data_IF_126942229421
#
_entry.id   IF_126942229421
#
_cell.length_a   1.000
_cell.length_b   1.000
_cell.length_c   1.000
_cell.angle_alpha   90.00
_cell.angle_beta   90.00
_cell.angle_gamma   90.00
#
_symmetry.space_group_name_H-M   'P 1'
#
loop_
_entity.id
_entity.type
_entity.pdbx_description
1 polymer ?
#
# COMPACT_ATOMS: atom_id res chain seq x y z
N UNK A 1 -50.90 -9.83 34.38
CA UNK A 1 -51.70 -8.72 34.75
C UNK A 1 -51.80 -7.47 33.69
N UNK A 2 -52.90 -6.26 33.64
CA UNK A 2 -52.90 -5.59 32.35
C UNK A 2 -51.64 -4.25 32.39
N UNK A 3 -51.58 -3.89 31.31
CA UNK A 3 -51.26 -2.59 31.31
C UNK A 3 -52.19 -1.22 31.70
N UNK A 4 -53.90 -1.53 31.62
CA UNK A 4 -54.93 -0.90 31.91
C UNK A 4 -55.20 -1.22 33.41
N UNK A 5 -55.97 -0.33 34.02
CA UNK A 5 -56.89 -0.71 35.38
C UNK A 5 -57.77 0.34 35.34
N UNK A 6 -59.29 -0.34 35.55
CA UNK A 6 -60.30 0.49 35.72
C UNK A 6 -61.04 0.51 37.29
N UNK A 7 -61.37 1.98 37.77
CA UNK A 7 -61.67 1.98 39.04
C UNK A 7 -63.24 1.78 39.13
N UNK A 8 -63.97 1.98 40.29
CA UNK A 8 -65.68 2.03 40.59
C UNK A 8 -66.22 3.20 40.02
N UNK A 9 -65.52 4.40 39.72
CA UNK A 9 -66.34 5.49 39.58
C UNK A 9 -66.21 5.14 37.68
N UNK A 10 -65.09 4.27 37.15
CA UNK A 10 -65.16 4.14 35.47
C UNK A 10 -64.04 4.97 34.93
N UNK A 11 -62.61 5.41 36.06
CA UNK A 11 -61.49 6.01 35.01
C UNK A 11 -60.97 4.40 34.80
N UNK A 12 -60.34 4.90 33.47
CA UNK A 12 -59.05 4.14 33.17
C UNK A 12 -57.46 4.61 33.40
N UNK A 13 -57.18 3.70 33.79
CA UNK A 13 -55.94 3.83 34.32
C UNK A 13 -54.54 3.22 33.59
N UNK A 14 -53.58 3.86 33.03
CA UNK A 14 -52.42 3.35 33.10
C UNK A 14 -51.58 2.12 34.39
N UNK A 15 -51.07 1.22 34.44
CA UNK A 15 -51.05 0.72 35.24
C UNK A 15 -49.27 0.21 35.20
N UNK A 16 -48.90 -0.08 34.03
CA UNK A 16 -47.40 -0.03 33.76
C UNK A 16 -46.97 0.81 32.11
N UNK A 17 -45.73 1.22 32.18
CA UNK A 17 -45.19 1.62 30.99
C UNK A 17 -45.80 1.24 29.54
N UNK A 18 -46.04 2.51 29.14
CA UNK A 18 -46.56 1.53 27.50
C UNK A 18 -45.64 2.00 26.37
N UNK A 19 -45.17 1.17 25.27
CA UNK A 19 -43.67 1.08 24.30
C UNK A 19 -44.34 0.71 23.19
N UNK A 20 -44.78 1.76 22.24
CA UNK A 20 -45.58 1.50 21.07
C UNK A 20 -44.52 0.53 20.20
N UNK A 21 -43.21 0.92 20.07
CA UNK A 21 -42.37 -0.38 19.01
C UNK A 21 -42.33 -1.47 19.76
N UNK A 22 -42.86 -2.22 20.77
CA UNK A 22 -43.39 -3.19 21.14
C UNK A 22 -44.95 -3.41 20.81
N UNK A 23 -46.06 -2.84 20.71
CA UNK A 23 -47.15 -2.60 21.20
C UNK A 23 -48.17 -1.36 20.60
N UNK A 24 -48.50 -0.89 19.44
CA UNK A 24 -48.97 0.74 19.10
C UNK A 24 -50.62 0.26 19.03
N UNK A 25 -50.96 -0.28 19.34
CA UNK A 25 -52.79 -1.19 19.35
C UNK A 25 -53.17 -1.47 21.06
N UNK A 26 -54.07 -1.57 21.49
CA UNK A 26 -54.81 -2.19 22.18
C UNK A 26 -56.29 -2.18 21.75
N UNK A 27 -57.10 -2.82 22.52
CA UNK A 27 -58.38 -3.04 21.84
C UNK A 27 -59.30 -3.63 23.35
N UNK A 28 -59.59 -2.87 24.33
CA UNK A 28 -60.43 -3.34 25.56
C UNK A 28 -61.75 -3.52 25.49
N UNK A 29 -62.47 -4.40 26.37
CA UNK A 29 -63.84 -4.45 27.02
C UNK A 29 -63.85 -4.00 28.06
N UNK A 30 -65.07 -2.99 28.23
CA UNK A 30 -65.18 -2.52 29.24
C UNK A 30 -66.70 -3.27 29.69
N UNK A 31 -66.89 -3.77 30.72
CA UNK A 31 -68.38 -4.36 30.88
C UNK A 31 -68.56 -3.65 32.31
N UNK A 32 -70.02 -3.40 32.48
CA UNK A 32 -70.67 -2.28 33.49
C UNK A 32 -71.67 -3.94 33.91
N UNK A 33 -71.95 -3.63 35.39
CA UNK A 33 -73.39 -4.51 35.96
C UNK A 33 -74.20 -3.37 36.73
N UNK A 34 -75.41 -3.56 36.73
CA UNK A 34 -76.16 -3.04 37.77
C UNK A 34 -76.15 -3.68 39.04
N UNK A 35 -76.23 -3.19 40.40
CA UNK A 35 -75.97 -3.97 41.85
C UNK A 35 -77.46 -4.57 42.21
N UNK A 36 -78.10 -5.40 41.70
CA UNK A 36 -78.72 -6.68 41.61
C UNK A 36 -78.33 -7.25 42.80
N UNK A 37 -79.33 -7.57 43.76
CA UNK A 37 -79.08 -8.37 45.19
C UNK A 37 -78.93 -9.85 44.70
N UNK A 38 -78.07 -10.46 44.87
CA UNK A 38 -77.83 -12.33 44.82
C UNK A 38 -79.66 -12.81 45.51
N UNK A 39 -79.96 -13.62 45.11
CA UNK A 39 -80.02 -14.55 43.56
C UNK A 39 -80.59 -13.76 42.25
N UNK A 40 -80.85 -12.28 42.31
CA UNK A 40 -81.41 -12.06 41.16
C UNK A 40 -80.14 -11.77 40.07
N UNK A 41 -79.99 -11.63 38.97
CA UNK A 41 -79.18 -12.41 37.67
C UNK A 41 -78.68 -10.68 37.53
N UNK A 42 -77.64 -10.18 37.82
CA UNK A 42 -77.56 -8.51 37.28
C UNK A 42 -77.53 -8.37 35.86
N UNK A 43 -78.14 -7.20 35.43
CA UNK A 43 -78.05 -6.88 33.88
C UNK A 43 -76.71 -6.41 33.82
N UNK A 44 -75.87 -6.23 32.48
CA UNK A 44 -74.80 -6.02 32.04
C UNK A 44 -74.54 -5.40 30.82
N UNK A 45 -74.07 -4.22 30.36
CA UNK A 45 -73.34 -3.82 29.44
C UNK A 45 -72.27 -3.86 28.96
N UNK A 46 -71.55 -3.60 27.36
CA UNK A 46 -70.05 -3.81 27.32
C UNK A 46 -70.08 -2.48 26.17
N UNK A 47 -68.88 -2.18 26.76
CA UNK A 47 -68.18 -1.23 25.51
C UNK A 47 -66.93 -1.64 24.95
N UNK A 48 -66.36 -1.74 23.54
CA UNK A 48 -65.33 -1.30 23.41
C UNK A 48 -64.19 -0.23 23.49
N UNK A 49 -63.24 -0.18 24.14
CA UNK A 49 -62.21 0.92 23.96
C UNK A 49 -60.98 0.73 23.18
N UNK A 50 -61.08 1.38 22.19
CA UNK A 50 -59.99 1.32 20.97
C UNK A 50 -58.99 2.53 21.76
N UNK A 51 -57.16 1.81 21.80
CA UNK A 51 -56.21 2.73 22.36
C UNK A 51 -55.39 3.02 21.43
N UNK A 52 -55.01 4.06 21.01
CA UNK A 52 -53.55 4.04 19.59
C UNK A 52 -52.54 4.99 20.22
N UNK A 53 -51.42 4.13 20.47
CA UNK A 53 -50.55 5.11 21.06
C UNK A 53 -49.73 5.99 19.71
N UNK A 54 -49.44 6.75 20.24
CA UNK A 54 -48.87 8.08 19.54
C UNK A 54 -47.33 7.65 19.81
N UNK A 55 -46.31 8.26 18.63
CA UNK A 55 -44.97 7.99 18.67
C UNK A 55 -44.52 9.07 19.80
N UNK A 56 -43.40 8.57 19.99
CA UNK A 56 -42.26 9.36 20.42
C UNK A 56 -40.60 9.29 20.10
N UNK A 57 -40.11 10.10 19.63
CA UNK A 57 -38.45 10.01 19.58
C UNK A 57 -38.06 9.78 21.11
N UNK A 58 -37.97 8.27 20.99
CA UNK A 58 -36.94 7.51 22.11
C UNK A 58 -36.45 6.68 21.85
N UNK A 59 -35.79 6.15 20.06
CA UNK A 59 -35.18 5.22 19.71
C UNK A 59 -33.85 5.98 18.82
N UNK A 60 -32.91 5.99 19.28
CA UNK A 60 -31.39 6.51 18.38
C UNK A 60 -31.64 5.41 17.07
N UNK A 61 -31.43 5.86 15.71
CA UNK A 61 -31.02 5.21 14.86
C UNK A 61 -29.67 3.82 15.18
N UNK A 62 -29.82 3.01 14.67
CA UNK A 62 -28.76 1.80 14.78
C UNK A 62 -28.15 1.14 13.45
N UNK A 63 -26.89 1.56 13.39
CA UNK A 63 -26.04 0.82 12.06
C UNK A 63 -26.28 -0.80 12.12
N UNK A 64 -26.54 -0.94 10.31
CA UNK A 64 -26.15 -2.38 9.87
C UNK A 64 -25.33 -2.41 9.15
N UNK A 65 -24.64 -1.80 8.60
CA UNK A 65 -23.79 -1.73 7.82
C UNK A 65 -22.56 -2.05 8.14
N UNK A 66 -21.54 -2.74 7.26
CA UNK A 66 -19.92 -3.44 7.77
C UNK A 66 -19.35 -2.17 8.21
N UNK A 67 -18.49 -2.09 9.04
CA UNK A 67 -17.11 -1.49 9.51
C UNK A 67 -15.83 -1.27 8.75
N UNK A 68 -16.03 -1.71 7.72
CA UNK A 68 -14.47 -2.15 7.10
C UNK A 68 -14.87 -2.07 5.83
N UNK A 69 -13.97 -1.67 4.61
CA UNK A 69 -14.66 -1.54 3.43
C UNK A 69 -12.90 -1.05 2.79
N UNK A 70 -12.78 -1.87 1.46
CA UNK A 70 -11.35 -1.72 0.43
C UNK A 70 -11.54 -1.51 -1.00
N UNK A 71 -10.71 -0.35 -0.98
CA UNK A 71 -10.69 0.30 -2.20
C UNK A 71 -9.24 0.78 -3.06
N UNK A 72 -9.41 0.12 -4.21
CA UNK A 72 -7.74 0.68 -4.87
C UNK A 72 -7.34 2.05 -5.19
N UNK A 73 -6.13 2.39 -4.97
CA UNK A 73 -5.68 3.68 -4.66
C UNK A 73 -5.81 4.84 -5.96
N UNK A 74 -6.39 3.56 -7.43
CA UNK A 74 -6.42 4.62 -8.53
C UNK A 74 -7.95 4.26 -9.10
N UNK A 75 -8.58 4.43 -8.08
CA UNK A 75 -10.34 4.42 -8.27
C UNK A 75 -10.59 5.31 -8.62
N UNK A 76 -11.31 5.55 -9.17
CA UNK A 76 -11.84 7.26 -10.14
C UNK A 76 -12.76 8.00 -8.78
N UNK A 77 -12.44 9.26 -9.33
CA UNK A 77 -13.51 10.25 -8.60
C UNK A 77 -14.68 9.54 -8.38
N UNK A 78 -16.13 10.31 -8.10
CA UNK A 78 -17.82 9.89 -7.95
C UNK A 78 -17.50 8.10 -7.50
N UNK A 79 -16.74 7.21 -7.44
CA UNK A 79 -16.99 6.19 -6.94
C UNK A 79 -17.85 5.96 -5.69
N UNK A 80 -18.48 4.85 -5.63
CA UNK A 80 -19.16 4.65 -4.71
C UNK A 80 -18.61 3.70 -3.59
N UNK A 81 -18.18 3.81 -2.73
CA UNK A 81 -16.47 3.07 -1.62
C UNK A 81 -17.47 1.99 -0.88
N UNK A 82 -18.39 2.96 -0.47
CA UNK A 82 -19.38 2.66 0.91
C UNK A 82 -20.68 3.27 0.78
N UNK A 83 -21.76 2.32 1.25
CA UNK A 83 -22.73 2.65 1.63
C UNK A 83 -23.38 2.51 3.33
N UNK A 84 -23.27 3.50 3.78
CA UNK A 84 -24.04 3.81 5.02
C UNK A 84 -26.09 3.26 5.26
N UNK A 85 -25.66 1.95 6.21
CA UNK A 85 -27.02 1.92 6.53
C UNK A 85 -27.39 1.61 7.96
N UNK A 86 -28.54 2.81 8.22
CA UNK A 86 -28.95 2.37 9.83
C UNK A 86 -30.47 2.27 9.42
N UNK A 87 -30.91 1.39 10.56
CA UNK A 87 -32.31 1.60 11.04
C UNK A 87 -32.74 2.43 12.34
N UNK A 88 -34.28 2.94 12.33
CA UNK A 88 -34.39 3.45 13.26
C UNK A 88 -35.92 2.98 13.80
N UNK A 89 -36.49 2.30 14.95
CA UNK A 89 -37.26 1.63 15.16
C UNK A 89 -38.97 2.57 15.18
N UNK A 90 -38.83 4.14 15.64
CA UNK A 90 -39.84 4.50 15.59
C UNK A 90 -40.62 4.59 14.17
N UNK A 91 -41.48 6.10 13.99
CA UNK A 91 -42.45 6.19 12.83
C UNK A 91 -42.47 7.39 12.71
N UNK A 92 -42.55 7.44 11.26
CA UNK A 92 -42.74 8.69 10.52
C UNK A 92 -41.62 9.75 10.72
N UNK A 93 -41.19 10.95 10.78
CA UNK A 93 -40.23 11.91 11.12
C UNK A 93 -39.03 11.27 12.15
N UNK A 94 -39.50 10.28 12.89
CA UNK A 94 -38.67 9.86 14.09
C UNK A 94 -37.58 8.76 13.72
N UNK A 95 -37.91 8.13 12.57
CA UNK A 95 -37.30 7.54 11.90
C UNK A 95 -36.61 7.59 10.70
N UNK A 96 -36.90 8.68 10.35
CA UNK A 96 -36.13 9.07 8.77
C UNK A 96 -34.99 9.50 9.75
N UNK A 97 -34.12 9.11 8.70
CA UNK A 97 -32.53 8.96 8.94
C UNK A 97 -31.87 9.79 7.56
N UNK A 98 -31.03 10.95 8.33
CA UNK A 98 -30.12 11.69 7.53
C UNK A 98 -28.55 11.35 8.15
N UNK A 99 -27.87 10.93 7.22
CA UNK A 99 -26.57 10.83 7.30
C UNK A 99 -25.33 12.46 6.72
N UNK A 100 -24.28 12.13 7.99
CA UNK A 100 -23.00 12.78 7.54
C UNK A 100 -22.47 12.31 7.83
N UNK A 101 -20.81 13.03 7.52
CA UNK A 101 -19.59 12.92 8.41
C UNK A 101 -19.40 13.99 9.21
N UNK A 102 -18.61 13.19 10.82
CA UNK A 102 -18.26 14.26 11.39
C UNK A 102 -17.23 14.75 11.49
N UNK A 103 -16.19 14.47 10.68
CA UNK A 103 -15.12 14.89 10.02
C UNK A 103 -14.58 14.54 8.89
N UNK A 104 -15.13 15.11 7.54
CA UNK A 104 -14.24 15.03 5.96
C UNK A 104 -12.39 15.01 6.37
N UNK A 105 -12.08 13.71 6.61
CA UNK A 105 -10.62 13.96 6.61
C UNK A 105 -10.17 13.70 5.01
N UNK A 106 -9.50 14.92 5.01
CA UNK A 106 -8.53 15.34 4.11
C UNK A 106 -9.55 15.47 2.44
N UNK A 107 -10.79 15.80 2.55
CA UNK A 107 -11.64 15.84 1.62
C UNK A 107 -11.37 15.33 0.25
N UNK A 108 -11.30 13.50 0.68
CA UNK A 108 -10.64 12.83 0.28
C UNK A 108 -12.19 12.15 0.05
N UNK A 109 -13.45 12.01 1.25
CA UNK A 109 -14.82 11.25 1.13
C UNK A 109 -15.97 12.11 1.24
N UNK A 110 -17.15 12.13 0.33
CA UNK A 110 -18.44 12.49 1.06
C UNK A 110 -19.04 11.97 1.16
N UNK A 111 -20.54 11.66 1.76
CA UNK A 111 -21.41 11.09 1.75
C UNK A 111 -22.77 11.71 1.67
N UNK A 112 -23.87 11.32 0.74
CA UNK A 112 -25.46 11.34 0.40
C UNK A 112 -25.60 11.29 2.08
N UNK A 113 -26.71 12.53 1.70
CA UNK A 113 -27.37 12.50 3.09
C UNK A 113 -28.82 11.61 3.31
N UNK A 114 -29.17 11.18 2.48
CA UNK A 114 -30.08 10.30 2.31
C UNK A 114 -30.31 9.02 1.90
N UNK A 115 -29.08 8.54 0.57
CA UNK A 115 -28.57 7.37 0.13
C UNK A 115 -27.71 6.46 1.14
N UNK A 116 -27.22 7.16 1.84
CA UNK A 116 -25.82 7.06 2.80
C UNK A 116 -24.72 6.23 2.30
N UNK A 117 -24.86 6.85 0.72
CA UNK A 117 -24.08 6.28 -0.06
C UNK A 117 -22.47 7.74 0.14
N UNK A 118 -21.07 6.57 0.42
CA UNK A 118 -19.96 7.38 0.76
C UNK A 118 -19.21 7.68 -0.62
N UNK A 119 -19.05 8.28 -1.40
CA UNK A 119 -18.22 8.96 -2.61
C UNK A 119 -16.96 9.02 -2.55
N UNK A 120 -16.44 8.84 -3.25
CA UNK A 120 -14.76 9.37 -3.47
C UNK A 120 -14.97 10.71 -3.74
N UNK A 121 -14.27 11.76 -3.46
CA UNK A 121 -14.42 13.07 -3.89
C UNK A 121 -12.93 13.62 -4.57
N UNK A 122 -11.81 12.70 -4.12
CA UNK A 122 -10.45 12.99 -4.73
C UNK A 122 -10.06 11.89 -4.71
N UNK A 123 -8.61 12.01 -5.52
CA UNK A 123 -7.47 11.07 -5.66
C UNK A 123 -7.10 9.99 -4.69
N UNK A 124 -7.13 9.05 -4.48
CA UNK A 124 -6.24 8.50 -3.80
C UNK A 124 -4.74 7.67 -3.72
N UNK A 125 -4.28 8.06 -2.71
CA UNK A 125 -2.63 7.51 -2.94
C UNK A 125 -1.74 6.74 -1.64
N UNK A 126 -1.76 5.46 -1.81
CA UNK A 126 -2.01 4.29 -0.59
C UNK A 126 -0.45 5.04 -0.43
N UNK A 127 0.63 5.33 -0.42
CA UNK A 127 2.00 5.15 0.18
C UNK A 127 1.94 6.99 0.87
N UNK A 128 1.21 7.82 0.36
CA UNK A 128 0.64 8.30 1.00
C UNK A 128 -0.30 8.35 2.84
N UNK A 129 -1.25 7.86 2.22
CA UNK A 129 -2.35 7.56 3.40
C UNK A 129 -2.99 5.80 2.88
N UNK A 130 -2.53 4.89 3.83
CA UNK A 130 -2.77 3.69 3.37
C UNK A 130 -4.20 3.21 3.84
N UNK A 131 -4.54 4.17 4.93
CA UNK A 131 -6.15 3.93 5.06
C UNK A 131 -6.82 5.34 6.01
N UNK A 132 -8.01 4.82 5.91
CA UNK A 132 -9.02 6.39 6.44
C UNK A 132 -9.75 5.69 7.35
N UNK A 133 -10.06 6.32 8.68
CA UNK A 133 -11.08 5.86 9.24
C UNK A 133 -12.34 6.85 9.76
N UNK A 134 -13.61 6.54 8.74
CA UNK A 134 -14.70 7.68 8.60
C UNK A 134 -15.66 7.29 9.57
N UNK A 135 -15.94 8.88 10.56
CA UNK A 135 -17.14 8.43 11.36
C UNK A 135 -18.11 8.86 10.98
N UNK A 136 -19.05 8.17 10.35
CA UNK A 136 -20.91 8.09 9.90
C UNK A 136 -21.19 8.69 11.05
N UNK A 137 -22.14 9.23 10.81
CA UNK A 137 -23.48 9.82 11.49
C UNK A 137 -24.91 9.72 10.92
N UNK A 138 -25.53 8.65 11.99
CA UNK A 138 -27.46 8.99 11.36
C UNK A 138 -27.91 9.50 12.92
N UNK A 139 -28.70 10.73 11.85
CA UNK A 139 -29.34 11.55 12.97
C UNK A 139 -30.99 11.54 12.30
N UNK A 140 -32.23 10.83 13.04
CA UNK A 140 -33.36 11.01 12.86
C UNK A 140 -34.29 12.53 12.83
N UNK A 141 -35.09 12.61 12.29
CA UNK A 141 -35.79 13.72 12.17
C UNK A 141 -36.50 14.36 13.71
N UNK A 142 -36.29 13.65 14.51
CA UNK A 142 -37.81 13.41 16.16
C UNK A 142 -37.13 15.13 16.74
N UNK A 143 -37.79 15.61 17.42
CA UNK A 143 -37.39 16.24 18.77
C UNK A 143 -38.22 16.14 20.11
N UNK A 144 -36.52 16.22 21.09
CA UNK A 144 -35.32 16.63 19.88
C UNK A 144 -35.07 15.18 19.30
N UNK A 145 -33.75 15.32 18.09
CA UNK A 145 -33.35 14.47 17.09
C UNK A 145 -32.44 13.92 17.71
N UNK A 146 -32.13 12.34 17.52
CA UNK A 146 -31.62 11.66 18.35
C UNK A 146 -30.29 10.86 16.97
N UNK A 147 -29.33 10.59 17.49
CA UNK A 147 -28.30 9.98 16.60
C UNK A 147 -27.57 9.15 17.21
N UNK A 148 -26.68 8.19 16.37
CA UNK A 148 -25.53 7.23 16.36
C UNK A 148 -24.40 7.20 15.60
N UNK A 149 -23.48 6.93 16.20
CA UNK A 149 -22.22 6.99 14.74
C UNK A 149 -21.38 5.64 15.14
N UNK A 150 -21.23 5.58 13.60
CA UNK A 150 -19.98 4.61 13.61
C UNK A 150 -18.62 4.59 12.78
N UNK A 151 -17.65 3.90 13.35
CA UNK A 151 -16.26 4.37 12.57
C UNK A 151 -16.28 3.35 11.89
N UNK A 152 -16.15 3.85 10.19
CA UNK A 152 -15.73 2.82 9.18
C UNK A 152 -14.43 2.78 8.30
N UNK A 153 -13.35 1.57 8.96
CA UNK A 153 -12.30 2.13 8.20
C UNK A 153 -12.12 1.60 6.58
N UNK A 154 -11.64 2.48 5.78
CA UNK A 154 -10.99 2.26 4.27
C UNK A 154 -9.98 1.64 4.30
N UNK A 155 -9.88 0.57 3.67
CA UNK A 155 -8.17 0.10 3.55
C UNK A 155 -7.79 0.98 1.84
N UNK A 156 -6.98 1.49 1.82
CA UNK A 156 -6.40 1.76 -0.20
C UNK A 156 -5.97 0.60 0.00
N UNK A 157 -5.63 -0.04 -1.32
CA UNK A 157 -5.26 -1.05 -1.85
C UNK A 157 -4.15 -0.88 -2.96
N UNK A 158 -3.07 -1.13 -2.45
CA UNK A 158 -2.05 -1.19 -3.89
C UNK A 158 -2.08 -1.33 -4.94
N UNK A 159 -1.98 -0.06 -5.98
CA UNK A 159 -1.28 -0.25 -7.78
C UNK A 159 -0.33 -0.28 -7.57
N UNK A 160 0.05 -1.38 -8.73
CA UNK A 160 1.76 -0.91 -9.18
C UNK A 160 1.89 0.19 -9.80
N UNK A 161 2.24 1.51 -9.43
CA UNK A 161 2.10 3.08 -9.93
C UNK A 161 3.45 3.50 -9.53
N UNK A 162 4.34 2.99 -8.93
CA UNK A 162 5.58 3.72 -8.66
C UNK A 162 6.80 2.83 -9.09
N UNK A 163 8.06 3.28 -9.92
CA UNK A 163 9.06 2.72 -10.43
C UNK A 163 10.11 2.26 -9.47
N UNK A 164 10.76 1.16 -9.61
CA UNK A 164 11.89 0.80 -8.62
C UNK A 164 13.20 2.39 -9.05
N UNK A 165 13.89 2.87 -8.60
CA UNK A 165 14.24 4.28 -8.14
C UNK A 165 15.44 3.82 -7.64
N UNK A 166 17.14 3.79 -8.44
CA UNK A 166 18.14 3.72 -8.27
C UNK A 166 18.90 4.84 -7.39
N UNK A 167 19.55 4.58 -6.26
CA UNK A 167 19.98 5.37 -5.52
C UNK A 167 20.90 6.53 -6.23
N UNK A 168 21.76 5.78 -7.22
CA UNK A 168 22.50 6.87 -8.09
C UNK A 168 21.70 6.36 -9.32
N UNK A 169 22.74 7.67 -10.26
CA UNK A 169 22.59 7.34 -11.82
C UNK A 169 23.96 6.97 -12.11
N UNK A 170 24.93 7.14 -11.70
CA UNK A 170 26.05 6.42 -12.21
C UNK A 170 26.80 5.68 -11.01
N UNK A 171 27.21 4.53 -11.20
CA UNK A 171 28.08 4.54 -9.82
C UNK A 171 29.96 4.00 -11.21
N UNK A 172 30.55 4.39 -10.17
CA UNK A 172 32.19 4.17 -10.14
C UNK A 172 33.02 3.42 -9.70
N UNK A 173 33.50 2.56 -10.08
CA UNK A 173 34.41 1.77 -9.14
C UNK A 173 35.89 1.24 -10.40
N UNK A 174 37.02 1.39 -9.57
CA UNK A 174 38.23 0.89 -9.69
C UNK A 174 38.29 -0.36 -9.55
N UNK A 175 39.15 -1.70 -10.54
CA UNK A 175 39.17 -3.27 -9.95
C UNK A 175 40.77 -3.11 -10.58
N UNK A 176 41.54 -3.81 -9.74
CA UNK A 176 42.88 -4.58 -10.62
C UNK A 176 42.16 -6.01 -11.61
N UNK A 177 42.89 -6.04 -12.26
CA UNK A 177 42.69 -6.88 -13.13
C UNK A 177 43.15 -8.70 -12.99
N UNK A 178 43.85 -8.70 -11.90
CA UNK A 178 43.89 -10.14 -11.00
C UNK A 178 42.84 -10.09 -10.25
N UNK A 179 41.92 -9.38 -9.92
CA UNK A 179 40.93 -9.40 -9.11
C UNK A 179 40.39 -10.86 -8.96
N UNK A 180 40.35 -11.78 -8.35
CA UNK A 180 39.83 -13.37 -7.98
C UNK A 180 38.52 -13.22 -8.33
N UNK A 181 37.77 -14.05 -8.91
CA UNK A 181 36.72 -14.64 -8.78
C UNK A 181 35.94 -14.92 -7.77
N UNK A 182 34.82 -14.40 -8.07
CA UNK A 182 33.76 -14.00 -6.25
C UNK A 182 34.00 -13.28 -5.62
N UNK A 183 34.60 -12.33 -6.30
CA UNK A 183 35.44 -10.74 -5.50
C UNK A 183 33.97 -10.14 -5.31
N UNK A 184 33.26 -9.85 -4.41
CA UNK A 184 32.45 -8.37 -4.50
C UNK A 184 33.01 -7.34 -4.97
N UNK A 185 32.18 -6.80 -5.73
CA UNK A 185 32.95 -5.37 -6.28
C UNK A 185 32.24 -3.63 -5.77
N UNK A 186 30.86 -3.74 -6.03
CA UNK A 186 29.89 -2.76 -6.00
C UNK A 186 28.45 -3.65 -5.62
N UNK A 187 27.99 -2.56 -4.78
CA UNK A 187 25.85 -2.65 -4.47
C UNK A 187 25.30 -1.69 -5.27
N UNK A 188 24.56 -2.03 -5.80
CA UNK A 188 23.84 -0.91 -6.30
C UNK A 188 22.36 -1.02 -5.76
N UNK A 189 21.64 -0.09 -5.24
CA UNK A 189 20.67 0.16 -4.38
C UNK A 189 19.69 0.61 -5.47
N UNK A 190 18.19 0.07 -5.44
CA UNK A 190 17.19 0.60 -5.77
C UNK A 190 16.19 0.31 -4.92
N UNK A 191 14.86 1.15 -4.79
CA UNK A 191 13.82 1.67 -3.92
C UNK A 191 12.50 1.31 -4.54
N UNK A 192 11.53 0.84 -4.25
CA UNK A 192 10.06 0.92 -4.57
C UNK A 192 9.38 1.44 -3.39
N UNK A 193 8.56 2.45 -4.05
CA UNK A 193 7.07 2.92 -2.79
C UNK A 193 5.96 1.55 -2.45
N UNK A 194 5.65 0.94 -3.40
CA UNK A 194 4.32 0.40 -3.25
C UNK A 194 4.73 -1.06 -2.60
N UNK A 195 3.53 -1.42 -2.36
CA UNK A 195 3.39 -2.85 -1.23
C UNK A 195 3.67 -4.11 -1.86
N UNK A 196 4.26 -4.90 -0.76
CA UNK A 196 4.52 -6.28 -1.15
C UNK A 196 5.35 -7.03 -2.61
N UNK A 197 4.58 -7.26 -3.62
CA UNK A 197 5.53 -7.49 -4.73
C UNK A 197 5.83 -6.47 -6.13
N UNK A 198 4.92 -5.49 -5.45
CA UNK A 198 4.58 -3.87 -6.33
C UNK A 198 5.74 -3.78 -6.02
N UNK A 199 6.33 -3.18 -4.71
CA UNK A 199 7.48 -2.84 -3.94
C UNK A 199 8.91 -3.65 -4.45
N UNK A 200 8.78 -5.05 -4.45
CA UNK A 200 10.10 -5.94 -4.27
C UNK A 200 10.81 -5.55 -5.64
N UNK A 201 11.92 -5.32 -5.28
CA UNK A 201 13.06 -5.16 -6.60
C UNK A 201 13.63 -6.59 -6.90
N UNK A 202 14.22 -6.64 -8.06
CA UNK A 202 14.92 -7.58 -8.97
C UNK A 202 16.07 -7.09 -9.39
N UNK A 203 17.32 -7.09 -9.51
CA UNK A 203 18.86 -6.45 -10.31
C UNK A 203 18.87 -7.76 -11.17
N UNK A 204 19.23 -7.19 -12.81
CA UNK A 204 19.71 -7.40 -13.49
C UNK A 204 21.20 -6.75 -14.44
N UNK A 205 22.04 -7.32 -14.91
CA UNK A 205 22.74 -6.79 -15.93
C UNK A 205 21.74 -6.77 -17.48
N UNK A 206 21.84 -5.99 -18.29
CA UNK A 206 20.85 -6.05 -19.00
C UNK A 206 21.88 -5.87 -20.55
N UNK A 207 22.75 -5.06 -20.55
CA UNK A 207 23.86 -4.98 -21.35
C UNK A 207 25.40 -4.15 -20.61
N UNK A 208 26.20 -4.29 -21.63
CA UNK A 208 27.60 -3.97 -20.98
C UNK A 208 28.53 -4.92 -21.00
N UNK A 209 28.04 -6.47 -20.40
CA UNK A 209 28.69 -7.46 -20.43
C UNK A 209 28.65 -8.95 -20.80
N UNK A 210 29.03 -8.46 -22.47
CA UNK A 210 29.03 -9.52 -23.86
C UNK A 210 29.68 -10.67 -23.15
N UNK A 211 30.46 -10.92 -22.29
CA UNK A 211 31.43 -11.83 -22.04
C UNK A 211 30.93 -12.37 -20.85
N UNK A 212 29.80 -11.91 -20.20
CA UNK A 212 29.71 -12.63 -18.69
C UNK A 212 31.17 -12.97 -17.90
N UNK A 213 31.55 -11.44 -17.47
CA UNK A 213 32.38 -11.30 -16.84
C UNK A 213 32.09 -10.84 -15.26
N UNK A 214 30.97 -10.28 -15.37
CA UNK A 214 29.87 -9.78 -13.53
C UNK A 214 28.83 -10.56 -13.76
N UNK A 215 28.89 -10.97 -12.35
CA UNK A 215 27.64 -11.45 -12.08
C UNK A 215 26.90 -10.89 -11.18
N UNK A 216 25.58 -10.34 -11.50
CA UNK A 216 24.55 -9.43 -10.07
C UNK A 216 23.81 -10.39 -9.07
N UNK A 217 23.85 -10.27 -7.96
CA UNK A 217 23.14 -10.91 -6.90
C UNK A 217 21.55 -10.33 -7.48
N UNK A 218 20.55 -11.01 -7.72
CA UNK A 218 19.44 -10.72 -8.07
C UNK A 218 18.53 -9.78 -6.70
N UNK A 219 18.63 -10.45 -5.69
CA UNK A 219 17.86 -9.45 -4.64
C UNK A 219 18.43 -8.38 -4.04
N UNK A 220 20.50 -8.26 -3.80
CA UNK A 220 21.10 -7.78 -3.06
C UNK A 220 21.23 -6.26 -3.68
N UNK A 221 21.82 -6.97 -4.78
CA UNK A 221 22.33 -5.56 -6.42
C UNK A 221 24.07 -6.04 -5.93
N UNK A 222 24.61 -7.29 -5.86
CA UNK A 222 25.80 -6.69 -5.71
C UNK A 222 26.44 -7.63 -6.54
N UNK A 223 27.07 -6.85 -7.31
CA UNK A 223 28.09 -7.21 -7.98
C UNK A 223 29.20 -8.04 -8.23
N UNK A 224 29.44 -8.87 -9.00
CA UNK A 224 30.53 -10.03 -8.24
C UNK A 224 31.47 -9.93 -9.76
N UNK A 225 32.43 -10.17 -9.85
CA UNK A 225 33.72 -10.99 -10.83
C UNK A 225 33.04 -12.20 -11.05
N UNK A 226 32.84 -12.45 -12.25
CA UNK A 226 32.50 -13.67 -12.79
C UNK A 226 33.51 -14.40 -13.66
N UNK A 227 34.05 -13.79 -14.33
CA UNK A 227 35.77 -14.46 -14.85
C UNK A 227 36.05 -13.53 -14.80
N UNK A 228 37.82 -13.98 -14.73
CA UNK A 228 38.96 -13.47 -14.93
C UNK A 228 38.80 -12.20 -15.67
N UNK A 229 39.61 -11.22 -15.48
CA UNK A 229 39.67 -9.75 -16.09
C UNK A 229 41.21 -9.96 -16.66
N UNK A 230 41.06 -8.95 -17.74
CA UNK A 230 42.46 -9.02 -18.48
C UNK A 230 42.34 -7.15 -19.15
N UNK A 231 43.14 -6.30 -18.30
CA UNK A 231 42.80 -5.13 -19.06
C UNK A 231 43.54 -4.75 -20.74
N UNK A 232 44.69 -5.31 -20.89
CA UNK A 232 45.28 -5.48 -22.40
C UNK A 232 44.10 -5.72 -23.00
N UNK A 233 43.37 -6.65 -22.59
CA UNK A 233 41.73 -6.78 -24.03
C UNK A 233 41.10 -6.41 -23.74
N UNK A 234 40.80 -5.72 -22.17
CA UNK A 234 39.28 -4.92 -22.53
C UNK A 234 39.57 -4.13 -21.16
N UNK A 235 40.09 -2.50 -21.20
CA UNK A 235 40.55 -2.29 -19.84
C UNK A 235 39.55 -1.07 -19.45
N UNK A 236 38.21 -1.10 -19.53
CA UNK A 236 36.97 -0.79 -19.00
C UNK A 236 35.51 -1.58 -19.36
N UNK A 237 34.98 -1.49 -18.79
CA UNK A 237 33.15 -1.73 -18.58
C UNK A 237 32.48 -0.72 -18.36
N UNK A 238 31.23 -0.93 -19.52
CA UNK A 238 30.35 0.34 -18.90
C UNK A 238 28.88 -0.77 -19.26
N UNK A 239 28.20 -1.25 -17.64
CA UNK A 239 27.27 -1.84 -17.77
C UNK A 239 26.13 -1.50 -17.31
N UNK A 240 25.42 -1.91 -18.04
CA UNK A 240 23.64 -0.71 -17.76
C UNK A 240 23.21 -2.18 -16.66
N UNK A 241 22.79 -1.55 -15.62
CA UNK A 241 21.97 -3.02 -14.86
C UNK A 241 20.31 -2.09 -14.49
N UNK A 242 20.00 -2.99 -14.49
CA UNK A 242 17.75 -2.67 -14.65
C UNK A 242 17.34 -2.99 -13.17
N UNK A 243 16.88 -2.55 -12.53
CA UNK A 243 15.55 -2.77 -11.56
C UNK A 243 14.59 -3.19 -12.26
N UNK A 244 14.05 -3.75 -11.48
CA UNK A 244 12.44 -4.63 -12.07
C UNK A 244 11.90 -4.78 -10.63
N UNK A 245 10.59 -4.26 -10.69
CA UNK A 245 9.78 -4.50 -9.49
C UNK A 245 9.44 -6.42 -9.71
N UNK A 246 8.26 -6.41 -9.12
CA UNK A 246 7.56 -8.20 -9.52
C UNK A 246 5.87 -7.84 -9.25
N UNK A 247 5.63 -6.42 -9.60
CA UNK A 247 4.43 -6.25 -9.67
C UNK A 247 3.48 -7.28 -11.54
N UNK A 248 2.27 -7.25 -11.36
CA UNK A 248 1.77 -8.16 -12.66
C UNK A 248 2.07 -7.14 -13.52
N UNK A 249 1.96 -6.02 -13.88
CA UNK A 249 2.68 -5.56 -15.38
C UNK A 249 4.15 -4.94 -14.33
N UNK A 250 5.41 -5.66 -14.37
CA UNK A 250 6.64 -4.83 -13.98
C UNK A 250 6.98 -3.42 -14.59
N UNK A 251 7.37 -2.44 -13.43
CA UNK A 251 7.79 -1.69 -13.96
C UNK A 251 9.35 -1.43 -13.26
N UNK A 252 9.86 -0.40 -14.04
CA UNK A 252 11.48 -0.88 -14.08
C UNK A 252 12.19 0.14 -14.35
N UNK A 253 14.01 0.48 -13.85
CA UNK A 253 14.36 1.73 -14.16
C UNK A 253 15.86 1.38 -14.34
N UNK A 254 16.76 1.54 -14.84
CA UNK A 254 18.19 1.70 -15.27
C UNK A 254 19.46 2.65 -14.51
N UNK A 255 20.20 1.99 -14.48
CA UNK A 255 21.78 3.47 -13.80
C UNK A 255 22.44 2.37 -14.65
N UNK A 256 24.02 3.14 -14.85
CA UNK A 256 24.81 2.61 -15.18
C UNK A 256 26.17 2.42 -14.08
N UNK A 257 26.94 1.06 -14.19
CA UNK A 257 27.96 1.06 -13.48
C UNK A 257 29.14 0.99 -14.77
N UNK A 258 30.27 1.93 -14.03
CA UNK A 258 31.62 1.86 -15.08
C UNK A 258 32.62 1.56 -14.10
N UNK A 259 33.21 0.47 -14.62
CA UNK A 259 34.23 -0.35 -13.97
C UNK A 259 35.48 -0.38 -14.98
N UNK A 260 36.90 0.98 -14.51
CA UNK A 260 38.09 0.41 -14.94
C UNK A 260 38.87 -0.05 -14.19
N UNK A 261 39.72 -0.99 -15.18
CA UNK A 261 40.64 -1.57 -14.76
C UNK A 261 42.30 -1.18 -14.69
N UNK A 262 42.56 -1.64 -13.56
CA UNK A 262 44.24 -1.04 -13.02
C UNK A 262 45.18 -2.33 -13.19
N UNK A 263 46.00 -1.54 -14.07
CA UNK A 263 47.21 -2.38 -14.41
C UNK A 263 47.80 -3.12 -13.29
N UNK A 264 48.25 -4.33 -13.90
CA UNK A 264 49.24 -5.01 -12.47
C UNK A 264 49.94 -5.80 -13.90
N UNK A 265 51.38 -5.71 -13.64
CA UNK A 265 52.43 -6.15 -14.26
C UNK A 265 52.30 -7.78 -14.20
N UNK A 266 51.76 -8.40 -15.43
CA UNK A 266 51.44 -9.70 -15.35
C UNK A 266 52.50 -9.90 -16.94
N UNK A 267 53.23 -9.04 -17.54
CA UNK A 267 53.77 -9.53 -18.47
C UNK A 267 55.32 -9.96 -18.08
N UNK A 268 56.22 -10.99 -18.72
CA UNK A 268 57.24 -11.25 -18.76
C UNK A 268 57.96 -10.80 -19.85
N UNK A 269 59.36 -9.98 -19.27
CA UNK A 269 60.06 -9.29 -20.76
C UNK A 269 60.66 -10.16 -21.32
N UNK A 270 60.14 -10.54 -22.63
CA UNK A 270 61.07 -11.36 -23.41
C UNK A 270 62.29 -10.34 -24.46
N UNK A 271 63.10 -11.42 -24.43
CA UNK A 271 64.17 -10.80 -25.41
C UNK A 271 63.20 -10.72 -26.93
N UNK A 272 64.03 -10.11 -27.78
CA UNK A 272 63.53 -9.86 -29.38
C UNK A 272 64.45 -11.29 -30.07
N UNK A 273 65.26 -11.60 -29.71
CA UNK A 273 66.08 -12.78 -30.03
C UNK A 273 66.91 -13.73 -29.09
N UNK A 274 66.70 -14.61 -29.05
CA UNK A 274 67.40 -15.77 -28.06
C UNK A 274 67.97 -17.01 -28.96
N UNK A 275 69.24 -17.25 -28.91
CA UNK A 275 70.52 -16.57 -28.81
C UNK A 275 70.60 -14.89 -29.49
N UNK A 276 71.08 -14.20 -28.75
CA UNK A 276 72.50 -13.06 -29.27
C UNK A 276 73.63 -13.71 -29.71
N UNK A 277 73.73 -13.92 -30.82
CA UNK A 277 75.45 -13.89 -31.37
C UNK A 277 76.34 -12.79 -31.38
N UNK A 278 77.48 -12.68 -30.94
CA UNK A 278 78.06 -11.39 -31.35
C UNK A 278 79.70 -12.01 -31.77
N UNK A 279 80.39 -11.75 -32.75
CA UNK A 279 81.79 -11.66 -32.96
C UNK A 279 82.94 -10.67 -32.67
N UNK A 280 83.68 -10.54 -31.58
CA UNK A 280 84.03 -9.23 -31.33
C UNK A 280 86.21 -9.69 -31.02
N UNK A 281 86.91 -8.86 -31.68
CA UNK A 281 88.19 -9.54 -32.22
C UNK A 281 88.77 -9.32 -30.23
N UNK A 282 90.12 -10.08 -30.62
CA UNK A 282 90.99 -9.71 -29.05
C UNK A 282 91.55 -8.28 -28.72
N UNK A 283 92.07 -7.58 -29.85
CA UNK A 283 92.65 -6.30 -29.65
C UNK A 283 91.74 -5.07 -29.38
N UNK A 284 90.65 -4.90 -29.17
CA UNK A 284 90.22 -3.77 -28.81
C UNK A 284 90.98 -2.37 -28.16
N UNK A 285 91.38 -1.25 -28.51
CA UNK A 285 92.48 -0.51 -28.00
C UNK A 285 90.81 0.46 -27.99
N UNK A 286 91.09 1.52 -26.72
CA UNK A 286 90.11 2.36 -26.39
C UNK A 286 88.82 1.65 -25.41
N UNK A 287 88.69 1.54 -24.18
CA UNK A 287 87.47 1.37 -23.46
C UNK A 287 86.41 2.52 -22.62
N UNK A 288 85.42 2.62 -22.67
CA UNK A 288 84.51 1.15 -22.90
C UNK A 288 84.19 1.05 -24.59
N UNK A 289 83.71 -0.05 -25.09
CA UNK A 289 83.11 -0.40 -26.46
C UNK A 289 82.16 -0.94 -26.19
N UNK A 290 81.04 -0.76 -27.22
CA UNK A 290 79.58 -1.32 -26.93
C UNK A 290 79.93 -2.27 -28.10
N UNK A 291 79.65 -3.68 -27.88
CA UNK A 291 79.57 -4.70 -28.80
C UNK A 291 78.30 -4.90 -29.53
N UNK A 292 77.48 -5.27 -28.09
CA UNK A 292 75.92 -5.76 -28.42
C UNK A 292 75.09 -4.85 -27.55
N UNK A 293 73.66 -4.14 -28.04
CA UNK A 293 72.98 -3.86 -27.70
C UNK A 293 71.42 -4.76 -27.46
N UNK A 294 70.96 -5.38 -26.55
CA UNK A 294 69.84 -6.45 -26.32
C UNK A 294 68.58 -5.36 -26.01
N UNK A 295 67.71 -5.81 -27.05
CA UNK A 295 66.12 -5.17 -27.09
C UNK A 295 65.30 -6.44 -26.55
N UNK A 296 64.48 -5.50 -25.64
CA UNK A 296 63.63 -6.28 -24.91
C UNK A 296 61.71 -5.73 -25.15
N UNK A 297 61.46 -6.88 -25.64
CA UNK A 297 59.64 -6.25 -26.12
C UNK A 297 58.95 -6.36 -24.85
N UNK A 298 58.64 -5.22 -24.17
CA UNK A 298 57.61 -4.74 -22.89
C UNK A 298 56.72 -4.35 -23.81
N UNK A 299 55.08 -5.22 -23.35
CA UNK A 299 53.88 -4.87 -23.64
C UNK A 299 53.46 -3.85 -22.77
N UNK A 300 54.04 -3.73 -21.67
CA UNK A 300 53.43 -3.10 -20.69
C UNK A 300 52.51 -1.43 -20.83
N UNK A 301 53.08 -1.25 -22.07
CA UNK A 301 52.18 0.31 -22.79
C UNK A 301 51.06 0.23 -23.79
N UNK A 302 50.28 -0.31 -23.53
CA UNK A 302 48.57 -0.29 -23.76
C UNK A 302 48.17 1.06 -23.22
N UNK A 303 47.75 2.45 -23.76
CA UNK A 303 47.49 3.31 -23.43
C UNK A 303 48.14 4.69 -23.10
N UNK A 304 48.94 5.61 -23.28
CA UNK A 304 49.31 6.76 -22.87
C UNK A 304 48.66 7.55 -22.77
N UNK A 305 48.41 8.01 -21.09
CA UNK A 305 47.59 9.41 -20.64
C UNK A 305 47.99 10.36 -21.44
N UNK A 306 47.53 11.09 -22.83
CA UNK A 306 47.55 12.66 -22.95
C UNK A 306 47.13 13.41 -21.80
N UNK A 307 48.17 13.61 -21.27
CA UNK A 307 47.61 15.23 -20.28
C UNK A 307 46.82 16.56 -21.19
#
# INVERSE_FOLDING_TARGET
MGHFGIDNSGVLSIQQPLDRESQSFYSLVVQVHDMAPLPASRYTSTAQVSIILLDVNDSPPSFISPKLTYIPENTPIDTIVFKAQATDPDSGPNSYIEYSLLRPLGNKFSIGTIDGEVRLIGELDREAVSNYTLTVVATDKGQPSLSSSTDVVVIVLDINDNNPLFAQKLYRVELEENTLTGTDLIQVLATDGDEGTNGQVRYSIVSGDTGNQFRIDSVTGVITVAKPLDREKKPSYTLTVQSSDRGSSPRTDTTTVNIVLKDVNDYVPTFELSPYNVNVPENLETLPKVILQVSTLNKLTCIGYNY
#
